data_IF_345080542295
#
_entry.id   IF_345080542295
#
_cell.length_a   1.000
_cell.length_b   1.000
_cell.length_c   1.000
_cell.angle_alpha   90.00
_cell.angle_beta   90.00
_cell.angle_gamma   90.00
#
_symmetry.space_group_name_H-M   'P 1'
#
loop_
_entity.id
_entity.type
_entity.pdbx_description
1 polymer ?
#
# COMPACT_ATOMS: atom_id res chain seq x y z
N UNK A 1 -18.93 0.78 -19.95
CA UNK A 1 -17.94 0.56 -18.15
C UNK A 1 -16.88 2.17 -18.36
N UNK A 2 -17.06 2.86 -17.46
CA UNK A 2 -15.86 4.00 -17.23
C UNK A 2 -14.67 3.74 -17.02
N UNK A 3 -13.81 4.65 -17.44
CA UNK A 3 -12.47 4.79 -16.65
C UNK A 3 -12.26 4.71 -15.59
N UNK A 4 -11.61 4.51 -14.39
CA UNK A 4 -10.88 4.80 -13.02
C UNK A 4 -9.83 5.52 -13.18
N UNK A 5 -9.92 5.91 -11.84
CA UNK A 5 -8.82 6.96 -11.95
C UNK A 5 -8.11 6.53 -9.82
N UNK A 6 -7.01 5.75 -10.53
CA UNK A 6 -6.24 5.47 -9.01
C UNK A 6 -5.22 6.46 -8.20
N UNK A 7 -5.40 6.78 -7.09
CA UNK A 7 -4.34 7.47 -6.39
C UNK A 7 -3.46 6.36 -5.19
N UNK A 8 -2.30 6.39 -5.59
CA UNK A 8 -1.70 5.61 -4.44
C UNK A 8 -0.99 6.73 -3.54
N UNK A 9 -1.27 6.49 -2.51
CA UNK A 9 -0.25 7.76 -1.61
C UNK A 9 0.96 6.69 -0.98
N UNK A 10 2.16 7.21 -0.81
CA UNK A 10 3.19 6.62 -0.23
C UNK A 10 3.81 7.28 0.94
N UNK A 11 3.86 6.86 2.23
CA UNK A 11 4.76 7.68 3.04
C UNK A 11 6.22 8.05 2.43
N UNK A 12 6.30 9.06 2.98
CA UNK A 12 7.67 9.98 2.56
C UNK A 12 8.75 9.94 3.37
N UNK A 13 9.62 9.33 3.84
CA UNK A 13 10.35 8.81 4.81
C UNK A 13 12.05 10.33 4.03
N UNK A 14 11.65 10.39 3.33
CA UNK A 14 12.83 11.39 2.48
C UNK A 14 12.74 12.85 2.59
N UNK A 15 11.50 13.06 3.19
CA UNK A 15 11.30 14.18 3.97
C UNK A 15 11.76 14.75 5.14
N UNK A 16 11.94 13.93 6.34
CA UNK A 16 12.80 13.76 7.25
C UNK A 16 14.25 12.96 7.29
N UNK A 17 14.75 12.24 6.27
CA UNK A 17 16.08 11.48 6.17
C UNK A 17 16.53 12.57 4.98
N UNK A 18 17.56 13.19 5.30
CA UNK A 18 18.38 13.68 4.60
C UNK A 18 19.39 12.99 3.70
N UNK A 19 19.45 13.35 3.03
CA UNK A 19 21.19 12.08 1.87
C UNK A 19 22.23 12.36 2.72
N UNK A 20 22.98 11.46 2.85
CA UNK A 20 24.29 11.38 3.67
C UNK A 20 24.26 11.60 5.11
N UNK A 21 22.97 11.95 5.29
CA UNK A 21 23.13 11.21 6.80
C UNK A 21 22.90 10.21 8.04
N UNK A 22 23.49 10.63 9.12
CA UNK A 22 23.92 9.40 10.10
C UNK A 22 22.74 8.18 9.57
N UNK A 23 21.19 8.50 9.53
CA UNK A 23 19.83 7.69 9.81
C UNK A 23 20.13 7.45 8.48
N UNK A 24 20.65 8.27 6.90
CA UNK A 24 20.50 7.50 5.92
C UNK A 24 21.93 6.20 5.75
N UNK A 25 23.01 6.62 5.83
CA UNK A 25 24.19 5.68 6.43
C UNK A 25 23.72 4.60 7.22
N UNK A 26 22.97 4.69 8.03
CA UNK A 26 22.65 3.07 9.14
C UNK A 26 21.14 2.57 7.93
N UNK A 27 20.31 3.15 7.81
CA UNK A 27 19.36 2.40 6.78
C UNK A 27 19.96 1.68 5.52
N UNK A 28 20.95 2.43 4.52
CA UNK A 28 21.57 1.38 3.96
C UNK A 28 22.37 0.66 4.14
N UNK A 29 23.05 0.16 4.96
CA UNK A 29 23.62 -0.91 6.01
C UNK A 29 22.34 -2.00 6.23
N UNK A 30 21.05 -1.71 6.75
CA UNK A 30 20.25 -2.45 7.13
C UNK A 30 19.65 -3.03 5.87
N UNK A 31 19.72 -2.10 4.51
CA UNK A 31 18.99 -1.95 3.50
C UNK A 31 17.20 -2.37 4.03
N UNK A 32 16.45 -2.86 4.53
CA UNK A 32 15.11 -3.92 4.42
C UNK A 32 15.25 -3.98 5.99
N UNK A 33 13.42 -3.74 6.11
CA UNK A 33 13.03 -4.40 7.64
C UNK A 33 13.27 -5.96 7.75
N UNK A 34 14.06 -6.77 8.47
CA UNK A 34 13.87 -8.25 8.41
C UNK A 34 12.48 -8.94 9.11
N UNK A 35 11.55 -9.15 8.96
CA UNK A 35 10.47 -9.87 9.55
C UNK A 35 10.64 -10.90 9.95
N UNK A 36 10.59 -11.17 11.42
CA UNK A 36 11.13 -13.11 11.96
C UNK A 36 9.74 -12.87 12.35
N UNK A 37 9.69 -14.21 12.57
CA UNK A 37 8.46 -14.96 13.02
C UNK A 37 7.98 -14.36 14.97
N UNK A 38 6.78 -13.46 14.91
CA UNK A 38 6.62 -12.88 16.16
C UNK A 38 7.46 -11.44 16.78
N UNK A 39 8.74 -10.64 15.67
CA UNK A 39 9.15 -9.34 15.97
C UNK A 39 9.94 -8.99 14.60
N UNK A 40 10.14 -8.11 14.85
CA UNK A 40 10.74 -7.22 13.29
C UNK A 40 12.05 -6.45 13.82
N UNK A 41 13.03 -6.62 13.06
CA UNK A 41 14.30 -5.35 13.22
C UNK A 41 13.74 -4.03 11.96
N UNK A 42 13.60 -3.08 12.47
CA UNK A 42 13.31 -2.24 11.59
C UNK A 42 14.90 -1.36 10.72
N UNK A 43 14.12 -1.08 9.48
CA UNK A 43 15.38 -0.89 9.02
C UNK A 43 15.66 0.93 9.04
N UNK A 44 14.30 1.60 9.91
CA UNK A 44 14.38 2.93 10.40
C UNK A 44 14.36 2.80 11.87
N UNK A 45 14.54 3.92 12.55
CA UNK A 45 14.21 4.11 14.34
C UNK A 45 12.76 4.05 14.51
N UNK A 46 11.75 3.65 15.77
CA UNK A 46 10.78 2.88 15.44
C UNK A 46 9.85 4.19 15.77
N UNK A 47 10.59 5.77 16.02
CA UNK A 47 10.24 6.75 16.13
C UNK A 47 9.81 7.35 15.20
N UNK A 48 10.68 6.83 13.86
CA UNK A 48 10.35 7.46 12.40
C UNK A 48 9.46 6.31 11.47
N UNK A 49 9.58 5.05 11.81
CA UNK A 49 8.98 4.45 11.24
C UNK A 49 7.46 4.12 11.72
N UNK A 50 6.86 3.82 13.19
CA UNK A 50 5.81 3.42 13.09
C UNK A 50 4.43 4.86 14.00
N UNK A 51 5.48 5.96 13.54
CA UNK A 51 4.87 7.56 14.41
C UNK A 51 4.94 8.61 13.23
N UNK A 52 6.45 8.92 12.62
CA UNK A 52 6.17 9.85 11.56
C UNK A 52 6.11 9.97 10.47
N UNK A 53 5.95 8.61 9.67
CA UNK A 53 6.03 8.03 8.72
C UNK A 53 4.48 7.18 8.07
N UNK A 54 4.09 6.95 9.39
CA UNK A 54 3.24 5.85 9.94
C UNK A 54 1.57 6.82 9.14
N UNK A 55 0.77 6.41 8.06
CA UNK A 55 -0.46 6.97 7.56
C UNK A 55 -1.45 6.45 8.52
N UNK A 56 -1.50 7.39 9.73
CA UNK A 56 -2.59 7.41 10.51
C UNK A 56 -3.65 7.88 10.51
N UNK A 57 -4.84 7.02 10.98
CA UNK A 57 -6.18 7.48 10.80
C UNK A 57 -6.14 8.91 11.14
N UNK A 58 -6.74 9.99 10.74
CA UNK A 58 -7.75 11.48 11.30
C UNK A 58 -5.73 12.48 11.28
N UNK A 59 -4.72 12.03 10.68
CA UNK A 59 -3.42 12.84 10.87
C UNK A 59 -2.61 12.97 9.74
N UNK A 60 -2.59 14.15 9.47
CA UNK A 60 -1.85 15.10 8.49
C UNK A 60 -0.29 14.48 7.99
N UNK A 61 -0.10 13.92 6.62
CA UNK A 61 0.97 13.01 6.27
C UNK A 61 1.67 13.93 5.38
N UNK A 62 3.28 13.82 5.01
CA UNK A 62 3.23 14.13 3.80
C UNK A 62 3.72 12.44 3.18
N UNK A 63 3.21 13.05 1.65
CA UNK A 63 3.20 11.20 0.90
C UNK A 63 3.60 12.16 -0.65
N UNK A 64 4.48 10.86 -0.94
CA UNK A 64 4.92 10.68 -2.48
C UNK A 64 3.63 10.22 -3.31
N UNK A 65 2.43 10.97 -3.92
CA UNK A 65 1.97 10.14 -4.55
C UNK A 65 2.00 9.54 -6.19
N UNK A 66 1.06 8.87 -6.80
CA UNK A 66 1.33 8.26 -8.08
C UNK A 66 -0.44 8.63 -8.40
N UNK A 67 -0.75 9.12 -9.21
CA UNK A 67 -1.37 8.93 -10.07
C UNK A 67 -2.06 8.40 -11.31
N UNK A 68 -2.84 7.69 -10.96
CA UNK A 68 -2.71 6.26 -13.00
C UNK A 68 -3.99 6.11 -12.88
N UNK A 69 -4.47 6.25 -14.32
CA UNK A 69 -5.65 6.23 -15.02
C UNK A 69 -6.02 4.96 -15.24
N UNK A 70 -6.87 4.19 -15.11
CA UNK A 70 -7.03 2.85 -15.23
C UNK A 70 -8.14 2.92 -16.70
N UNK A 71 -8.03 1.83 -17.89
CA UNK A 71 -8.53 1.63 -18.58
C UNK A 71 -9.82 0.24 -18.02
N UNK A 72 -11.45 0.01 -19.17
CA UNK A 72 -12.06 -0.49 -18.47
C UNK A 72 -11.92 -1.92 -18.83
N UNK A 73 -10.92 -2.12 -19.56
CA UNK A 73 -10.30 -3.47 -19.71
C UNK A 73 -9.22 -3.34 -18.71
N UNK A 74 -8.73 -3.00 -17.60
CA UNK A 74 -7.69 -3.04 -16.44
C UNK A 74 -6.05 -2.70 -17.08
N UNK A 75 -6.17 -2.40 -18.76
CA UNK A 75 -4.92 -1.45 -18.50
C UNK A 75 -4.31 -0.01 -18.01
N UNK A 76 -3.36 -0.33 -17.49
CA UNK A 76 -2.57 1.47 -16.98
C UNK A 76 -2.22 2.23 -17.92
N UNK A 77 -2.88 3.22 -18.38
CA UNK A 77 -2.75 4.34 -19.16
C UNK A 77 -1.40 5.31 -18.78
N UNK A 78 -0.77 5.66 -20.07
CA UNK A 78 0.41 6.46 -19.89
C UNK A 78 0.95 7.50 -19.03
N UNK A 79 -0.34 8.54 -18.68
CA UNK A 79 -0.70 9.53 -17.99
C UNK A 79 -0.64 9.15 -17.02
N UNK A 80 0.48 8.91 -16.35
CA UNK A 80 0.64 8.53 -14.86
C UNK A 80 1.88 9.59 -14.34
N UNK A 81 1.11 10.23 -13.50
CA UNK A 81 1.55 11.66 -12.78
C UNK A 81 2.20 11.09 -11.25
N UNK A 82 3.35 11.36 -10.93
CA UNK A 82 4.29 11.57 -9.37
C UNK A 82 4.21 12.86 -9.11
N UNK A 83 3.86 12.71 -7.90
CA UNK A 83 3.58 14.27 -7.01
C UNK A 83 3.72 14.16 -5.70
N UNK A 84 3.99 15.20 -4.96
CA UNK A 84 4.27 15.50 -3.87
C UNK A 84 2.79 15.69 -3.18
N UNK A 85 2.52 15.65 -2.11
CA UNK A 85 1.33 15.77 -1.53
C UNK A 85 1.18 15.52 -0.05
N UNK A 86 0.06 15.98 0.83
CA UNK A 86 -0.27 16.00 2.05
C UNK A 86 -1.91 15.41 1.71
N UNK A 87 -1.56 13.86 2.90
CA UNK A 87 -2.78 13.56 3.10
C UNK A 87 -3.79 13.33 4.02
N UNK A 88 -4.63 13.25 4.61
CA UNK A 88 -5.12 12.54 5.76
C UNK A 88 -5.89 11.44 5.70
N UNK A 89 -5.75 10.31 6.25
CA UNK A 89 -6.16 9.21 5.87
C UNK A 89 -7.39 9.06 6.88
N UNK A 90 -8.71 8.94 6.45
CA UNK A 90 -10.02 8.84 6.69
C UNK A 90 -10.51 7.62 7.53
N UNK A 91 -10.01 6.38 7.70
CA UNK A 91 -10.19 5.10 8.34
C UNK A 91 -8.42 4.49 8.18
N UNK A 92 -8.29 3.37 9.26
CA UNK A 92 -7.92 1.79 9.33
C UNK A 92 -8.69 0.73 9.26
N UNK A 93 -8.31 0.27 8.31
CA UNK A 93 -9.07 -0.98 7.68
C UNK A 93 -8.37 -2.09 8.11
N UNK A 94 -8.73 -2.82 9.02
CA UNK A 94 -8.24 -4.58 8.56
C UNK A 94 -8.51 -5.43 7.43
N UNK A 95 -7.59 -6.36 6.80
CA UNK A 95 -8.04 -6.89 5.73
C UNK A 95 -9.26 -7.89 5.95
N UNK A 96 -9.58 -8.87 7.35
CA UNK A 96 -10.02 -9.76 7.04
C UNK A 96 -11.92 -9.02 7.54
N UNK A 97 -11.60 -7.80 8.20
CA UNK A 97 -13.01 -6.76 8.04
C UNK A 97 -13.46 -6.57 6.98
N UNK A 98 -12.98 -5.85 6.17
CA UNK A 98 -12.69 -5.67 4.53
C UNK A 98 -13.36 -6.90 3.64
N UNK A 99 -12.32 -8.02 3.97
CA UNK A 99 -12.81 -9.10 3.24
C UNK A 99 -14.30 -9.98 3.68
N UNK A 100 -14.35 -9.85 4.66
CA UNK A 100 -15.94 -10.59 5.44
C UNK A 100 -17.24 -9.24 4.74
N UNK A 101 -16.84 -8.46 5.44
CA UNK A 101 -17.99 -7.26 4.70
C UNK A 101 -18.04 -7.39 3.12
N UNK A 102 -16.59 -7.59 1.97
CA UNK A 102 -16.89 -7.86 0.85
C UNK A 102 -17.64 -8.91 0.45
N UNK A 103 -17.62 -9.91 1.21
CA UNK A 103 -18.02 -11.22 1.28
C UNK A 103 -19.75 -11.57 1.81
N UNK A 104 -20.34 -10.50 2.31
CA UNK A 104 -21.59 -10.72 3.41
C UNK A 104 -21.31 -11.61 4.09
N UNK A 105 -20.01 -11.59 5.21
CA UNK A 105 -19.76 -12.01 6.21
C UNK A 105 -19.56 -11.86 7.48
N UNK A 106 -19.35 -11.59 8.99
CA UNK A 106 -19.19 -11.23 9.72
C UNK A 106 -20.11 -9.71 10.33
N UNK A 107 -19.81 -9.09 11.14
CA UNK A 107 -20.44 -7.96 11.68
C UNK A 107 -19.72 -6.43 11.47
N UNK A 108 -18.32 -6.60 10.50
CA UNK A 108 -18.35 -5.27 10.92
C UNK A 108 -18.38 -4.49 9.54
N UNK A 109 -18.53 -3.42 9.70
CA UNK A 109 -19.29 -2.29 8.51
C UNK A 109 -18.62 -0.95 9.00
N UNK A 110 -18.17 -0.70 7.54
CA UNK A 110 -17.51 1.00 7.42
C UNK A 110 -18.02 1.99 8.06
N UNK A 111 -17.39 2.71 9.03
CA UNK A 111 -18.03 3.88 9.48
C UNK A 111 -18.96 4.98 8.40
N UNK A 112 -18.78 4.89 7.54
CA UNK A 112 -19.07 6.02 6.20
C UNK A 112 -19.66 5.37 4.84
N UNK A 113 -20.25 5.72 4.76
CA UNK A 113 -20.63 5.80 3.26
C UNK A 113 -19.69 6.02 2.19
N UNK A 114 -18.65 6.86 2.42
CA UNK A 114 -17.62 7.26 1.46
C UNK A 114 -16.87 6.31 1.83
N UNK A 115 -16.54 5.80 2.77
CA UNK A 115 -15.49 4.54 2.75
C UNK A 115 -16.09 3.49 2.01
N UNK A 116 -17.63 3.19 2.43
CA UNK A 116 -18.03 2.10 1.76
C UNK A 116 -17.96 2.09 -0.21
N UNK A 117 -18.21 2.98 0.06
CA UNK A 117 -17.72 3.51 -1.89
C UNK A 117 -16.32 3.59 -2.32
N UNK A 118 -15.55 4.10 -1.48
CA UNK A 118 -13.93 3.72 -1.87
C UNK A 118 -13.88 2.06 -1.72
N UNK A 119 -14.20 1.43 -0.87
CA UNK A 119 -13.84 -0.32 -0.51
C UNK A 119 -14.63 -0.67 -2.13
N UNK A 120 -16.22 -0.33 -2.55
CA UNK A 120 -16.09 -1.06 -3.79
C UNK A 120 -15.42 -0.83 -5.07
N UNK A 121 -15.03 0.87 -5.23
CA UNK A 121 -14.06 1.30 -6.22
C UNK A 121 -13.08 0.32 -6.13
N UNK A 122 -12.30 0.12 -5.28
CA UNK A 122 -10.62 -0.41 -5.08
C UNK A 122 -11.44 -2.12 -5.49
N UNK A 123 -12.14 -2.82 -5.13
CA UNK A 123 -12.89 -4.13 -5.81
C UNK A 123 -12.80 -3.99 -6.93
N UNK A 124 -13.27 -2.91 -7.66
CA UNK A 124 -13.46 -2.80 -9.05
C UNK A 124 -11.91 -3.10 -9.95
N UNK A 125 -11.57 -1.83 -9.39
CA UNK A 125 -9.84 -1.55 -9.67
C UNK A 125 -9.31 -3.32 -10.23
N UNK A 126 -9.21 -3.63 -8.55
CA UNK A 126 -8.87 -5.16 -8.07
C UNK A 126 -9.22 -6.57 -9.11
N UNK A 127 -10.36 -6.52 -9.41
CA UNK A 127 -11.08 -7.09 -10.44
C UNK A 127 -10.80 -6.92 -11.68
N UNK A 128 -10.54 -5.92 -12.44
CA UNK A 128 -10.34 -4.82 -13.53
C UNK A 128 -8.50 -5.82 -13.97
N UNK A 129 -7.39 -5.13 -12.91
CA UNK A 129 -6.25 -5.44 -12.96
C UNK A 129 -5.66 -7.26 -12.43
N UNK A 130 -6.55 -7.93 -12.15
CA UNK A 130 -6.86 -9.16 -12.02
C UNK A 130 -7.16 -10.07 -13.46
N UNK A 131 -7.96 -9.59 -14.07
CA UNK A 131 -8.56 -9.97 -15.01
C UNK A 131 -7.40 -9.72 -16.32
N UNK A 132 -7.20 -8.61 -16.45
CA UNK A 132 -5.74 -7.94 -17.08
C UNK A 132 -4.34 -8.66 -17.14
N UNK A 133 -4.44 -9.03 -15.75
CA UNK A 133 -2.71 -9.76 -15.27
C UNK A 133 -3.36 -11.33 -15.87
N UNK A 134 -4.12 -11.91 -15.34
CA UNK A 134 -4.95 -13.51 -15.97
C UNK A 134 -4.35 -13.57 -17.44
N UNK A 135 -4.37 -12.61 -18.35
CA UNK A 135 -4.63 -12.59 -19.63
C UNK A 135 -2.70 -12.22 -20.04
N UNK A 136 -2.66 -11.21 -19.33
CA UNK A 136 -0.91 -10.40 -20.10
C UNK A 136 0.39 -11.11 -19.13
N UNK A 137 0.06 -11.91 -18.42
CA UNK A 137 1.02 -11.75 -17.20
C UNK A 137 1.57 -13.05 -16.56
N UNK A 138 2.66 -13.63 -15.86
CA UNK A 138 2.12 -15.41 -15.34
C UNK A 138 1.91 -14.78 -13.73
N UNK A 139 0.75 -15.46 -13.70
CA UNK A 139 -0.06 -15.55 -12.16
C UNK A 139 0.84 -16.87 -11.54
N UNK A 140 1.93 -16.99 -9.97
CA UNK A 140 1.85 -18.12 -9.62
C UNK A 140 0.65 -18.25 -8.55
N UNK A 141 0.29 -19.60 -8.23
CA UNK A 141 -0.57 -19.89 -7.33
C UNK A 141 0.04 -19.63 -6.19
N UNK A 142 0.17 -19.03 -5.03
CA UNK A 142 1.12 -19.30 -4.13
C UNK A 142 0.52 -19.84 -3.17
N UNK A 143 1.04 -20.67 -2.06
CA UNK A 143 0.75 -21.49 -0.92
C UNK A 143 0.29 -20.88 0.24
N UNK A 144 -0.70 -21.61 0.78
CA UNK A 144 -1.43 -21.04 2.40
C UNK A 144 -0.58 -20.84 3.42
N UNK A 145 0.33 -19.67 3.58
CA UNK A 145 1.17 -19.44 4.68
C UNK A 145 1.95 -20.27 5.63
N UNK A 146 3.03 -20.33 6.03
CA UNK A 146 3.36 -21.66 6.95
C UNK A 146 3.18 -21.17 8.59
N UNK A 147 2.33 -22.09 9.41
CA UNK A 147 1.92 -22.12 10.52
C UNK A 147 3.19 -21.63 11.27
N UNK A 148 3.28 -20.71 11.93
CA UNK A 148 3.43 -19.91 13.06
C UNK A 148 3.10 -21.57 14.82
N UNK A 149 4.50 -21.82 15.10
CA UNK A 149 3.89 -22.53 16.56
C UNK A 149 4.63 -21.96 17.70
N UNK A 150 4.40 -21.37 18.20
CA UNK A 150 4.85 -20.75 19.41
C UNK A 150 5.21 -21.70 20.65
N UNK A 151 6.01 -21.77 21.23
CA UNK A 151 6.07 -23.34 22.33
C UNK A 151 5.12 -23.03 23.39
N UNK A 152 4.27 -21.87 23.35
CA UNK A 152 3.33 -21.81 24.56
C UNK A 152 1.53 -21.90 24.35
N UNK A 153 1.79 -21.99 23.20
CA UNK A 153 0.52 -22.73 22.47
C UNK A 153 0.21 -23.30 21.09
N UNK A 154 -0.05 -24.32 21.30
CA UNK A 154 0.00 -25.36 20.49
C UNK A 154 -1.32 -25.07 19.32
N UNK A 155 -1.65 -23.94 18.62
CA UNK A 155 -3.04 -23.64 17.51
C UNK A 155 -1.75 -23.18 16.54
N UNK A 156 -1.81 -23.88 15.46
CA UNK A 156 -1.00 -23.04 14.31
C UNK A 156 -2.62 -22.58 13.73
N UNK A 157 -2.83 -21.40 13.64
CA UNK A 157 -4.22 -20.68 12.74
C UNK A 157 -3.60 -20.85 11.41
N UNK A 158 -4.13 -21.24 10.35
CA UNK A 158 -3.84 -20.96 9.08
C UNK A 158 -4.20 -19.52 8.64
N UNK A 159 -3.36 -18.52 8.17
CA UNK A 159 -3.69 -17.59 7.37
C UNK A 159 -4.45 -17.36 6.22
N UNK A 160 -6.22 -17.33 6.48
CA UNK A 160 -6.52 -17.21 5.47
C UNK A 160 -6.36 -15.99 4.68
N UNK A 161 -6.36 -15.92 3.24
CA UNK A 161 -6.56 -14.42 2.43
C UNK A 161 -7.69 -14.38 1.93
N UNK A 162 -8.16 -13.33 2.53
CA UNK A 162 -9.67 -12.81 1.71
C UNK A 162 -9.43 -11.95 0.14
N UNK A 163 -10.52 -11.52 0.32
CA UNK A 163 -10.57 -10.30 -1.11
C UNK A 163 -9.84 -9.29 -0.71
N UNK A 164 -9.75 -8.72 0.37
CA UNK A 164 -9.07 -7.38 0.50
C UNK A 164 -7.56 -7.78 0.57
N UNK A 165 -6.93 -8.79 0.96
CA UNK A 165 -5.64 -9.33 0.65
C UNK A 165 -5.18 -9.48 -0.68
N UNK A 166 -5.92 -9.76 -1.34
CA UNK A 166 -5.48 -10.15 -2.97
C UNK A 166 -5.58 -8.73 -3.58
N UNK A 167 -6.14 -7.79 -3.43
CA UNK A 167 -6.26 -6.49 -3.98
C UNK A 167 -5.19 -5.30 -3.62
N UNK A 168 -4.97 -5.73 -2.81
CA UNK A 168 -3.80 -4.56 -2.21
C UNK A 168 -2.22 -4.66 -3.00
N UNK A 169 -1.90 -5.19 -3.45
CA UNK A 169 -0.84 -6.48 -4.22
C UNK A 169 -0.88 -5.44 -6.15
N UNK A 170 -2.23 -5.68 -6.54
CA UNK A 170 -2.79 -5.05 -7.87
C UNK A 170 -2.64 -3.20 -7.66
N UNK A 171 -2.94 -2.74 -6.45
CA UNK A 171 -2.65 -1.18 -5.94
C UNK A 171 -0.70 -0.90 -5.58
N UNK A 172 -0.09 -1.52 -5.29
CA UNK A 172 1.52 -1.38 -5.12
C UNK A 172 2.45 -1.44 -5.84
N UNK A 173 2.21 -2.02 -7.04
CA UNK A 173 3.19 -1.99 -8.66
C UNK A 173 3.57 -0.65 -8.86
N UNK A 174 3.16 0.56 -8.47
CA UNK A 174 3.63 1.43 -8.39
C UNK A 174 4.99 1.44 -8.75
N UNK A 175 5.92 1.05 -8.13
CA UNK A 175 7.17 0.92 -7.61
C UNK A 175 7.74 0.37 -9.04
N UNK A 176 7.38 -0.32 -9.84
CA UNK A 176 7.82 -0.86 -10.96
C UNK A 176 8.06 0.11 -11.91
N UNK A 177 7.13 1.09 -12.24
CA UNK A 177 6.81 2.29 -12.84
C UNK A 177 8.14 3.25 -12.44
N UNK A 178 8.53 3.39 -11.08
CA UNK A 178 9.16 4.47 -10.64
C UNK A 178 10.36 4.82 -10.95
N UNK A 179 10.89 3.40 -10.88
CA UNK A 179 12.21 3.36 -11.80
C UNK A 179 12.45 3.86 -13.02
N UNK A 180 11.53 3.87 -13.75
CA UNK A 180 11.36 4.34 -15.33
C UNK A 180 11.37 6.15 -15.27
N UNK A 181 10.83 6.52 -14.32
CA UNK A 181 10.55 7.74 -14.29
C UNK A 181 11.18 8.63 -13.41
N UNK A 182 11.83 8.20 -12.06
CA UNK A 182 12.85 9.24 -11.14
C UNK A 182 14.18 9.35 -11.75
N UNK A 183 14.33 10.25 -12.56
CA UNK A 183 15.31 11.43 -12.74
C UNK A 183 15.76 12.00 -11.28
N UNK A 184 16.93 12.21 -11.09
CA UNK A 184 17.65 12.60 -9.79
C UNK A 184 16.55 14.32 -10.14
N UNK A 185 16.21 14.63 -8.99
CA UNK A 185 15.74 16.12 -8.95
C UNK A 185 16.34 16.48 -8.19
N UNK A 186 17.06 17.67 -8.78
CA UNK A 186 18.02 18.89 -8.61
C UNK A 186 16.66 19.88 -7.92
N UNK A 187 16.81 20.74 -6.27
CA UNK A 187 16.18 20.96 -5.87
C UNK A 187 14.96 22.37 -6.30
N UNK A 188 13.55 21.84 -6.29
CA UNK A 188 12.88 22.54 -7.26
C UNK A 188 11.61 22.65 -6.19
N UNK A 189 11.24 23.80 -5.57
CA UNK A 189 9.93 23.49 -4.96
C UNK A 189 8.52 22.58 -5.83
N UNK A 190 8.34 21.43 -4.96
CA UNK A 190 6.86 20.70 -5.22
C UNK A 190 5.83 21.71 -4.76
N UNK A 191 4.59 22.25 -5.36
CA UNK A 191 4.16 23.01 -4.72
C UNK A 191 3.14 21.72 -4.13
N UNK A 192 3.10 21.80 -2.34
CA UNK A 192 2.46 20.48 -1.89
C UNK A 192 0.86 20.46 -2.37
N UNK A 193 0.77 19.41 -2.86
CA UNK A 193 -1.15 19.33 -3.23
C UNK A 193 -1.56 18.59 -1.84
N UNK A 194 -2.86 19.24 -1.43
CA UNK A 194 -3.59 18.68 -0.30
C UNK A 194 -4.33 17.52 -1.14
N UNK A 195 -4.33 16.56 -1.16
CA UNK A 195 -5.32 15.09 -1.30
C UNK A 195 -6.48 14.97 -0.38
#
# INVERSE_FOLDING_TARGET
MGKLLLTVAIADPTAWIAEGSKLDNAAKVRAFTNYLPGFNIPMLPRELSDDLCSLRANEVRPVLACRMPLAADGTIEDNIEFFAATIESKAKLAYDDVSDWLEGRGSWQPDSEAIAQQITLLKDVCQRRSEWRQTHALVFKRPSGLPFCSRRKRRSAGYRRGTASHCQPHCRRVDDRRQHLCRPRSARQARLRRL
#
